data_IF_585354943419
#
_entry.id   IF_585354943419
#
_cell.length_a   1.000
_cell.length_b   1.000
_cell.length_c   1.000
_cell.angle_alpha   90.00
_cell.angle_beta   90.00
_cell.angle_gamma   90.00
#
_symmetry.space_group_name_H-M   'P 1'
#
loop_
_entity.id
_entity.type
_entity.pdbx_description
1 polymer ?
#
# COMPACT_ATOMS: atom_id res chain seq x y z
N UNK A 1 18.91 10.71 3.50
CA UNK A 1 18.04 10.13 2.73
C UNK A 1 16.97 10.66 2.86
N UNK A 2 16.27 10.88 1.24
CA UNK A 2 14.99 11.52 1.72
C UNK A 2 14.29 9.64 1.47
N UNK A 3 13.09 9.82 2.19
CA UNK A 3 11.92 8.56 2.30
C UNK A 3 10.67 8.98 2.24
N UNK A 4 9.87 8.65 1.08
CA UNK A 4 9.03 9.00 0.93
C UNK A 4 7.51 8.30 0.98
N UNK A 5 6.66 8.31 2.32
CA UNK A 5 5.59 7.96 2.49
C UNK A 5 4.40 9.01 1.96
N UNK A 6 3.27 8.10 2.06
CA UNK A 6 1.62 8.33 2.73
C UNK A 6 1.16 8.11 3.61
N UNK A 7 0.09 8.86 4.01
CA UNK A 7 -1.08 8.29 5.02
C UNK A 7 -1.66 7.18 4.35
N UNK A 8 -2.20 5.84 4.99
CA UNK A 8 -2.21 4.71 4.87
C UNK A 8 -2.38 3.75 5.79
N UNK A 9 -2.85 4.05 6.33
CA UNK A 9 -3.27 3.46 7.98
C UNK A 9 -3.63 1.73 7.88
N UNK A 10 -3.18 0.93 8.59
CA UNK A 10 -1.93 0.48 9.09
C UNK A 10 -0.97 0.86 8.87
N UNK A 11 -0.69 0.62 7.14
CA UNK A 11 0.55 0.43 6.75
C UNK A 11 1.82 1.62 6.70
N UNK A 12 0.99 2.43 6.68
CA UNK A 12 2.09 3.81 7.03
C UNK A 12 1.40 5.19 7.42
N UNK A 13 1.52 5.44 8.23
CA UNK A 13 1.50 7.17 9.30
C UNK A 13 1.97 8.05 9.32
N UNK A 14 1.57 9.78 8.98
CA UNK A 14 2.20 10.54 8.66
C UNK A 14 2.34 11.45 10.34
N UNK A 15 1.05 11.26 11.04
CA UNK A 15 1.52 11.74 12.04
C UNK A 15 0.36 11.09 13.39
N UNK A 16 0.76 9.68 13.42
CA UNK A 16 0.78 8.79 14.83
C UNK A 16 1.58 9.00 15.85
N UNK A 17 1.33 8.55 17.72
CA UNK A 17 1.95 8.79 18.27
C UNK A 17 2.90 7.43 18.95
N UNK A 18 2.42 6.23 17.92
CA UNK A 18 2.45 4.48 18.00
C UNK A 18 3.80 4.52 16.62
N UNK A 19 4.11 5.45 15.67
CA UNK A 19 5.16 5.72 14.78
C UNK A 19 4.76 5.41 13.77
N UNK A 20 5.19 5.45 12.74
CA UNK A 20 4.89 5.53 11.14
C UNK A 20 4.37 4.35 10.42
N UNK A 21 3.85 3.57 11.07
CA UNK A 21 2.91 2.41 10.72
C UNK A 21 3.51 0.90 10.26
N UNK A 22 3.23 -0.56 9.80
CA UNK A 22 3.75 -1.80 9.68
C UNK A 22 5.00 -1.58 8.79
N UNK A 23 5.01 -0.88 7.16
CA UNK A 23 6.02 -0.58 6.52
C UNK A 23 6.78 0.66 7.02
N UNK A 24 5.82 1.31 6.96
CA UNK A 24 6.90 2.93 7.65
C UNK A 24 8.20 2.32 8.92
N UNK A 25 7.66 1.65 10.35
CA UNK A 25 8.39 2.06 10.96
C UNK A 25 9.59 0.95 10.83
N UNK A 26 9.10 -0.10 9.90
CA UNK A 26 10.53 -1.47 9.38
C UNK A 26 11.50 -0.89 8.35
N UNK A 27 10.64 0.72 7.52
CA UNK A 27 11.76 1.27 6.77
C UNK A 27 12.71 2.19 7.95
N UNK A 28 12.38 2.51 8.16
CA UNK A 28 12.79 3.81 9.29
C UNK A 28 13.84 2.89 10.25
N UNK A 29 13.27 2.07 10.70
CA UNK A 29 14.75 0.86 11.27
C UNK A 29 15.37 0.10 10.44
N UNK A 30 14.89 0.00 8.85
CA UNK A 30 16.01 -0.32 8.33
C UNK A 30 17.47 0.55 8.17
N UNK A 31 17.24 1.80 8.15
CA UNK A 31 17.94 3.29 7.62
C UNK A 31 18.59 2.83 8.71
N UNK A 32 17.83 3.10 9.85
CA UNK A 32 18.84 3.49 11.10
C UNK A 32 20.05 2.43 11.20
N UNK A 33 19.80 1.31 10.95
CA UNK A 33 20.41 -0.07 11.27
C UNK A 33 21.55 0.00 10.45
N UNK A 34 21.32 0.34 8.69
CA UNK A 34 22.36 0.58 7.77
C UNK A 34 22.70 2.00 8.21
N UNK A 35 23.06 2.82 9.13
CA UNK A 35 23.57 3.78 9.45
C UNK A 35 23.41 5.02 8.97
N UNK A 36 21.89 5.18 7.97
CA UNK A 36 21.40 6.33 7.14
C UNK A 36 20.81 7.62 7.94
N UNK A 37 20.87 8.66 8.10
CA UNK A 37 19.69 9.67 8.38
C UNK A 37 19.16 9.72 7.66
N UNK A 38 17.62 9.54 7.71
CA UNK A 38 16.74 10.01 6.75
C UNK A 38 15.84 11.17 7.17
N UNK A 39 15.16 11.72 5.90
CA UNK A 39 13.68 13.17 6.15
C UNK A 39 13.05 12.33 5.24
N UNK A 40 11.63 12.10 6.47
CA UNK A 40 10.32 11.86 5.70
C UNK A 40 9.58 13.15 4.68
N UNK A 41 9.15 12.52 3.59
CA UNK A 41 8.63 13.64 2.83
C UNK A 41 7.02 13.17 2.57
N UNK A 42 6.55 13.67 2.45
CA UNK A 42 4.71 13.52 2.16
C UNK A 42 4.06 14.01 1.03
N UNK A 43 3.95 13.23 0.33
CA UNK A 43 3.40 13.80 -1.56
C UNK A 43 1.97 12.79 -1.78
N UNK A 44 1.40 13.54 -2.74
CA UNK A 44 0.21 12.80 -3.05
C UNK A 44 0.96 11.52 -3.81
N UNK A 45 0.19 10.33 -3.59
CA UNK A 45 1.33 8.80 -4.29
C UNK A 45 1.77 9.05 -5.18
N UNK A 46 0.51 9.48 -6.22
CA UNK A 46 0.99 9.57 -7.84
C UNK A 46 2.56 10.20 -7.87
N UNK A 47 2.37 11.80 -7.13
CA UNK A 47 3.66 12.97 -7.25
C UNK A 47 5.12 11.85 -6.60
N UNK A 48 4.88 11.37 -5.44
CA UNK A 48 5.75 11.03 -4.80
C UNK A 48 6.38 9.75 -5.55
N UNK A 49 5.58 8.89 -6.41
CA UNK A 49 6.65 7.72 -7.56
C UNK A 49 6.80 8.47 -8.37
N UNK A 50 6.86 9.19 -9.06
CA UNK A 50 6.90 10.32 -10.19
C UNK A 50 8.13 11.06 -9.67
N UNK A 51 8.60 11.57 -8.10
CA UNK A 51 9.30 12.14 -8.51
C UNK A 51 10.90 10.84 -7.71
N UNK A 52 10.14 10.19 -6.76
CA UNK A 52 11.16 9.20 -6.76
C UNK A 52 12.12 8.52 -7.64
N UNK A 53 10.96 7.90 -8.86
CA UNK A 53 11.46 7.90 -10.09
C UNK A 53 12.64 8.13 -10.79
N UNK A 54 12.37 9.46 -10.42
CA UNK A 54 13.59 10.71 -11.42
C UNK A 54 14.68 10.94 -10.77
N UNK A 55 14.58 11.03 -9.36
CA UNK A 55 15.37 11.41 -8.58
C UNK A 55 16.29 10.08 -7.95
N UNK A 56 17.80 10.95 -7.63
CA UNK A 56 19.19 9.71 -7.07
C UNK A 56 18.59 9.34 -5.14
N UNK A 57 19.15 8.44 -5.15
CA UNK A 57 18.87 8.30 -3.51
C UNK A 57 17.69 8.37 -2.89
N UNK A 58 16.63 8.70 -3.78
CA UNK A 58 15.09 8.84 -3.18
C UNK A 58 14.41 7.46 -2.84
N UNK A 59 13.84 7.32 -1.27
CA UNK A 59 13.34 5.76 -1.19
C UNK A 59 11.93 6.35 -0.99
N UNK A 60 11.26 5.13 -1.61
CA UNK A 60 9.61 4.82 -1.91
C UNK A 60 9.35 3.78 -0.89
N UNK A 61 7.89 3.98 -0.46
CA UNK A 61 7.27 2.62 0.57
C UNK A 61 5.82 3.11 1.24
N UNK A 62 5.07 2.44 0.93
CA UNK A 62 4.69 0.94 0.68
C UNK A 62 4.53 1.11 -0.56
N UNK A 63 5.59 0.29 -1.54
CA UNK A 63 5.42 0.53 -3.17
C UNK A 63 5.28 -1.09 -3.33
N UNK A 64 3.90 -1.50 -4.31
CA UNK A 64 3.65 -3.02 -4.74
C UNK A 64 4.35 -2.84 -5.45
N UNK A 65 4.85 -3.99 -5.65
CA UNK A 65 5.81 -4.50 -6.84
C UNK A 65 4.70 -4.94 -8.08
N UNK A 66 4.07 -4.45 -8.94
CA UNK A 66 3.77 -5.05 -10.20
C UNK A 66 4.47 -4.56 -11.50
N UNK A 67 3.92 -5.44 -12.77
CA UNK A 67 4.64 -5.36 -13.62
C UNK A 67 5.02 -3.90 -14.13
N UNK A 68 3.75 -3.10 -13.94
CA UNK A 68 3.99 -1.97 -15.29
C UNK A 68 4.93 -1.23 -14.29
N UNK A 69 5.68 -1.32 -12.69
CA UNK A 69 6.58 -0.71 -12.14
C UNK A 69 7.75 -0.97 -12.01
N UNK A 70 8.53 -2.32 -13.04
CA UNK A 70 9.62 -2.96 -13.01
C UNK A 70 10.42 -2.10 -13.45
N UNK A 71 10.06 -0.87 -14.52
CA UNK A 71 11.54 -0.53 -15.21
C UNK A 71 11.40 0.54 -14.93
N UNK A 72 10.85 1.24 -13.64
CA UNK A 72 11.14 2.78 -13.03
C UNK A 72 11.66 2.51 -11.33
N UNK A 73 11.81 1.52 -10.98
CA UNK A 73 11.83 1.14 -9.75
C UNK A 73 13.05 0.15 -9.54
N UNK A 74 14.07 0.27 -8.55
CA UNK A 74 14.66 -0.99 -7.94
C UNK A 74 14.02 -1.01 -6.71
N UNK A 75 13.79 -2.49 -6.43
CA UNK A 75 12.86 -3.27 -5.58
C UNK A 75 13.73 -3.63 -4.52
N UNK A 76 14.56 -3.03 -3.24
CA UNK A 76 15.56 -3.09 -2.25
C UNK A 76 15.05 -4.57 -1.66
N UNK A 77 13.97 -4.09 -0.77
CA UNK A 77 13.40 -5.60 -0.39
C UNK A 77 12.12 -6.03 -0.08
N UNK A 78 11.04 -6.85 -0.02
CA UNK A 78 10.02 -6.74 0.40
C UNK A 78 9.96 -7.06 1.98
N UNK A 79 9.17 -6.32 2.57
CA UNK A 79 8.46 -5.67 3.62
C UNK A 79 7.42 -6.32 4.50
N UNK A 80 5.90 -6.70 3.29
CA UNK A 80 5.36 -7.70 3.90
C UNK A 80 4.53 -8.42 2.82
N UNK A 81 3.89 -9.27 2.65
CA UNK A 81 2.64 -9.47 1.63
C UNK A 81 1.28 -8.98 1.75
N UNK A 82 0.96 -8.36 0.53
CA UNK A 82 -0.52 -7.91 0.29
C UNK A 82 -1.52 -8.27 -0.32
N UNK A 83 -2.63 -8.88 0.25
CA UNK A 83 -3.57 -9.59 -0.10
C UNK A 83 -4.67 -8.47 -0.73
N UNK A 84 -5.10 -8.36 -1.23
CA UNK A 84 -6.39 -7.52 -2.02
C UNK A 84 -7.63 -8.30 -2.57
N UNK A 85 -8.81 -7.77 -2.01
CA UNK A 85 -10.20 -8.11 -1.86
C UNK A 85 -10.87 -7.01 -2.16
N UNK A 86 -12.43 -7.35 -3.16
CA UNK A 86 -13.31 -6.57 -3.18
C UNK A 86 -14.23 -6.48 -1.76
N UNK A 87 -14.31 -5.53 -1.32
CA UNK A 87 -14.98 -5.12 0.27
C UNK A 87 -16.44 -4.11 -0.37
N UNK A 88 -17.75 -4.63 -0.08
CA UNK A 88 -19.40 -4.11 -0.63
C UNK A 88 -20.05 -4.35 1.02
N UNK A 89 -21.20 -3.49 0.53
CA UNK A 89 -22.17 -3.40 1.89
C UNK A 89 -23.53 -4.44 1.42
N UNK A 90 -23.61 -5.07 0.19
CA UNK A 90 -24.92 -5.85 -0.21
C UNK A 90 -24.57 -7.09 -0.93
N UNK A 91 -23.49 -7.05 -1.49
CA UNK A 91 -22.73 -8.10 -2.73
C UNK A 91 -21.52 -8.33 -2.49
N UNK A 92 -21.63 -9.80 -2.73
CA UNK A 92 -20.45 -10.45 -2.84
C UNK A 92 -20.12 -11.26 -3.87
N UNK A 93 -18.84 -11.16 -4.62
CA UNK A 93 -18.05 -11.42 -5.82
C UNK A 93 -16.94 -12.77 -5.53
N UNK A 94 -17.09 -13.46 -6.21
CA UNK A 94 -15.98 -14.45 -6.40
C UNK A 94 -14.62 -14.43 -6.91
N UNK A 95 -14.85 -13.27 -8.27
CA UNK A 95 -13.55 -13.21 -8.97
C UNK A 95 -13.59 -12.12 -9.52
N UNK A 96 -12.60 -11.33 -10.27
CA UNK A 96 -12.49 -10.06 -11.13
C UNK A 96 -13.73 -9.98 -12.22
N UNK A 97 -14.05 -11.05 -12.76
CA UNK A 97 -15.31 -11.36 -13.73
C UNK A 97 -16.62 -11.53 -13.49
N UNK A 98 -16.81 -11.59 -12.19
CA UNK A 98 -17.96 -11.47 -11.61
C UNK A 98 -18.17 -10.27 -11.23
N UNK A 99 -16.87 -9.48 -10.63
CA UNK A 99 -16.91 -8.14 -9.89
C UNK A 99 -17.41 -7.04 -11.45
N UNK A 100 -16.55 -7.41 -12.41
CA UNK A 100 -17.22 -6.85 -13.58
C UNK A 100 -18.25 -6.11 -13.88
N UNK A 101 -19.03 -7.63 -13.84
CA UNK A 101 -20.72 -7.73 -14.07
C UNK A 101 -21.18 -6.76 -12.97
N UNK A 102 -21.16 -6.83 -11.84
CA UNK A 102 -21.77 -6.82 -10.85
C UNK A 102 -21.38 -5.26 -10.01
N UNK A 103 -20.83 -4.95 -10.20
CA UNK A 103 -20.15 -3.65 -9.87
C UNK A 103 -19.82 -2.39 -11.00
N UNK A 104 -20.77 -1.29 -11.31
CA UNK A 104 -20.64 -0.38 -11.57
C UNK A 104 -20.18 0.90 -10.96
N UNK A 105 -19.52 1.30 -9.90
CA UNK A 105 -18.54 2.00 -9.52
C UNK A 105 -17.49 1.52 -7.97
N UNK A 106 -16.31 1.19 -8.90
CA UNK A 106 -15.20 0.66 -7.81
C UNK A 106 -14.34 1.64 -7.23
N UNK A 107 -14.33 1.98 -6.29
CA UNK A 107 -13.02 2.47 -5.57
C UNK A 107 -12.03 2.22 -5.22
N UNK A 108 -11.08 2.57 -5.84
CA UNK A 108 -9.70 2.55 -5.48
C UNK A 108 -8.83 3.64 -4.85
N UNK A 109 -7.68 3.52 -4.28
CA UNK A 109 -6.81 4.68 -4.03
C UNK A 109 -6.32 5.36 -5.61
N UNK A 110 -5.96 6.60 -5.32
CA UNK A 110 -5.26 7.00 -7.08
C UNK A 110 -4.29 6.64 -6.72
N UNK A 111 -3.92 6.16 -8.03
CA UNK A 111 -2.07 5.90 -8.10
C UNK A 111 -1.75 4.70 -7.48
N UNK A 112 -2.12 4.12 -7.22
CA UNK A 112 -2.15 2.92 -6.09
C UNK A 112 -1.99 1.48 -7.03
N UNK A 113 -1.72 0.24 -6.59
CA UNK A 113 -1.52 -0.67 -7.74
C UNK A 113 -3.00 -1.09 -8.34
N UNK A 114 -3.98 -0.93 -6.74
CA UNK A 114 -5.11 -1.52 -7.22
C UNK A 114 -6.45 -0.81 -8.00
N UNK A 115 -5.60 0.26 -8.34
CA UNK A 115 -6.37 1.43 -9.49
C UNK A 115 -5.74 0.59 -10.78
N UNK A 116 -4.28 0.20 -11.19
CA UNK A 116 -3.71 -0.47 -12.20
C UNK A 116 -3.89 -1.71 -12.50
N UNK A 117 -4.08 -2.38 -11.11
CA UNK A 117 -4.84 -3.97 -11.42
C UNK A 117 -6.47 -4.01 -12.34
N UNK A 118 -7.08 -3.14 -11.94
CA UNK A 118 -8.48 -3.31 -11.63
C UNK A 118 -8.22 -3.19 -13.58
N UNK A 119 -7.71 -2.17 -14.46
CA UNK A 119 -6.97 -2.13 -15.59
C UNK A 119 -6.39 -2.66 -16.48
N UNK A 120 -5.53 -3.41 -15.85
CA UNK A 120 -5.42 -4.37 -16.29
C UNK A 120 -6.10 -6.01 -16.63
N UNK A 121 -6.74 -5.80 -15.21
CA UNK A 121 -7.96 -6.70 -15.27
C UNK A 121 -9.32 -6.50 -16.68
N UNK A 122 -8.93 -5.68 -17.30
CA UNK A 122 -10.09 -5.43 -18.04
C UNK A 122 -11.34 -4.85 -17.89
N UNK A 123 -11.27 -4.05 -16.22
CA UNK A 123 -12.44 -3.76 -16.19
C UNK A 123 -12.54 -2.03 -17.02
N UNK A 124 -13.88 -1.60 -17.54
CA UNK A 124 -13.99 0.01 -17.83
C UNK A 124 -13.42 0.85 -17.43
N UNK A 125 -12.83 2.46 -17.96
CA UNK A 125 -12.58 3.38 -16.96
C UNK A 125 -13.64 3.69 -15.94
N UNK A 126 -14.71 3.68 -16.72
CA UNK A 126 -16.05 4.34 -16.45
C UNK A 126 -16.65 3.53 -14.75
N UNK A 127 -15.61 2.27 -14.83
CA UNK A 127 -16.27 1.49 -13.69
C UNK A 127 -15.07 2.07 -12.16
N UNK A 128 -14.29 2.14 -12.78
CA UNK A 128 -12.63 2.71 -12.02
C UNK A 128 -13.27 4.40 -11.34
N UNK A 129 -12.87 4.34 -10.04
CA UNK A 129 -13.24 5.64 -9.72
C UNK A 129 -12.11 5.35 -8.37
N UNK A 130 -11.06 6.32 -8.84
CA UNK A 130 -9.83 6.81 -7.93
C UNK A 130 -10.14 7.88 -6.83
N UNK A 131 -9.86 7.54 -5.66
CA UNK A 131 -10.48 8.38 -4.77
C UNK A 131 -8.83 8.52 -3.77
N UNK A 132 -8.83 9.84 -2.99
CA UNK A 132 -7.74 10.32 -1.89
C UNK A 132 -7.17 8.60 -1.05
N UNK A 133 -6.67 8.09 -1.13
CA UNK A 133 -6.07 6.65 0.10
C UNK A 133 -6.28 7.25 0.99
N UNK A 134 -6.37 5.99 2.49
CA UNK A 134 -7.38 6.41 3.31
C UNK A 134 -8.47 5.99 3.80
N UNK A 135 -9.26 6.98 4.51
CA UNK A 135 -10.80 6.47 4.79
C UNK A 135 -11.61 7.46 3.86
N UNK A 136 -11.43 7.87 2.88
CA UNK A 136 -12.23 8.29 1.93
C UNK A 136 -12.91 7.25 1.18
N UNK A 137 -12.62 5.77 0.76
CA UNK A 137 -13.33 5.11 -0.60
C UNK A 137 -14.10 4.51 1.05
N UNK A 138 -14.06 3.60 2.16
CA UNK A 138 -14.65 3.62 2.46
C UNK A 138 -16.37 4.89 3.28
N UNK A 139 -15.70 5.80 3.24
CA UNK A 139 -16.45 6.87 3.62
C UNK A 139 -18.02 6.53 1.93
N UNK A 140 -17.05 7.18 0.99
CA UNK A 140 -17.77 6.58 -0.13
C UNK A 140 -18.87 5.58 -0.48
N UNK A 141 -18.39 4.52 0.04
CA UNK A 141 -18.99 3.24 0.31
C UNK A 141 -20.46 2.93 0.97
N UNK A 142 -19.58 3.42 1.86
CA UNK A 142 -21.14 4.16 3.32
C UNK A 142 -22.13 4.98 2.65
N UNK A 143 -22.43 6.14 2.02
CA UNK A 143 -22.96 6.54 1.13
C UNK A 143 -23.45 5.93 0.31
N UNK A 144 -23.35 5.21 -0.32
CA UNK A 144 -23.19 4.35 -1.89
C UNK A 144 -22.90 5.46 -2.77
N UNK A 145 -22.15 5.96 -2.90
CA UNK A 145 -21.23 6.60 -3.65
C UNK A 145 -20.58 5.69 -4.72
N UNK A 146 -19.96 4.54 -4.54
CA UNK A 146 -19.51 3.43 -4.94
C UNK A 146 -20.27 2.43 -4.69
N UNK A 147 -19.67 1.12 -5.39
CA UNK A 147 -20.86 0.27 -5.09
C UNK A 147 -19.61 -1.47 -4.45
N UNK A 148 -18.44 -0.88 -4.57
CA UNK A 148 -17.39 -1.74 -3.76
C UNK A 148 -16.54 -1.20 -4.04
N UNK A 149 -15.34 -1.25 -2.92
CA UNK A 149 -14.11 -1.06 -2.98
C UNK A 149 -12.88 -1.82 -3.00
N UNK A 150 -12.28 -1.66 -4.21
CA UNK A 150 -11.27 -2.93 -4.23
C UNK A 150 -9.81 -2.05 -3.67
N UNK A 151 -9.18 -2.75 -2.31
CA UNK A 151 -8.27 -2.76 -1.62
C UNK A 151 -7.42 -3.61 -0.56
N UNK A 152 -6.52 -3.26 -0.23
CA UNK A 152 -5.74 -4.21 0.46
C UNK A 152 -6.34 -4.78 2.07
N UNK A 153 -6.71 -6.22 2.42
CA UNK A 153 -7.17 -6.62 2.91
C UNK A 153 -6.90 -5.67 4.64
N UNK A 154 -5.63 -5.57 4.86
CA UNK A 154 -5.03 -5.45 6.52
C UNK A 154 -5.70 -3.66 6.67
N UNK A 155 -5.65 -2.80 5.41
CA UNK A 155 -6.39 -1.29 5.41
C UNK A 155 -7.96 -1.40 5.65
N UNK A 156 -8.49 -2.29 5.16
CA UNK A 156 -9.76 -2.36 4.83
C UNK A 156 -10.40 -2.32 6.41
N UNK A 157 -9.64 -3.71 6.56
CA UNK A 157 -10.15 -4.27 8.10
C UNK A 157 -9.27 -3.20 9.71
N UNK A 158 -8.70 -2.40 9.08
CA UNK A 158 -8.17 -1.39 10.12
C UNK A 158 -9.18 0.15 9.84
N UNK A 159 -9.40 0.42 8.33
CA UNK A 159 -10.19 1.13 8.26
C UNK A 159 -11.43 1.42 9.05
N UNK A 160 -12.22 -0.21 8.25
CA UNK A 160 -13.88 -0.32 8.17
C UNK A 160 -14.32 0.15 9.83
N UNK A 161 -14.05 -0.10 10.76
CA UNK A 161 -14.98 -0.19 12.06
C UNK A 161 -14.64 1.00 12.82
N UNK A 162 -13.59 2.01 12.25
CA UNK A 162 -13.29 3.25 12.46
C UNK A 162 -14.38 3.84 11.79
N UNK A 163 -15.09 3.77 10.63
CA UNK A 163 -16.28 4.46 9.98
C UNK A 163 -18.02 3.97 9.72
N UNK A 164 -18.03 2.83 10.02
CA UNK A 164 -19.41 2.08 10.53
C UNK A 164 -18.94 1.09 11.31
N UNK A 165 -20.20 0.31 12.07
CA UNK A 165 -20.77 -0.79 12.54
C UNK A 165 -21.32 -1.40 11.97
N UNK A 166 -21.90 -1.08 10.59
CA UNK A 166 -22.10 -2.08 9.53
C UNK A 166 -21.27 -3.23 8.99
N UNK A 167 -22.14 -4.44 8.84
CA UNK A 167 -20.96 -5.57 7.95
C UNK A 167 -20.75 -5.08 6.68
N UNK A 168 -19.59 -5.86 6.82
CA UNK A 168 -18.78 -5.30 5.15
C UNK A 168 -18.39 -6.73 4.94
N UNK A 169 -18.65 -6.47 3.53
CA UNK A 169 -18.95 -8.29 2.77
C UNK A 169 -17.08 -7.96 2.00
N UNK A 170 -16.59 -9.08 2.20
CA UNK A 170 -15.41 -9.42 1.71
C UNK A 170 -15.24 -10.54 0.46
N UNK A 171 -14.60 -10.35 -0.70
CA UNK A 171 -14.76 -11.30 -1.63
C UNK A 171 -13.48 -12.24 -0.99
N UNK A 172 -13.18 -13.62 -1.77
CA UNK A 172 -12.29 -14.10 -1.68
C UNK A 172 -11.09 -13.06 -1.87
N UNK A 173 -9.51 -13.20 -1.12
CA UNK A 173 -8.47 -12.52 -2.07
C UNK A 173 -8.31 -12.74 -3.54
N UNK A 174 -8.27 -11.65 -4.48
CA UNK A 174 -8.46 -11.79 -5.87
C UNK A 174 -6.70 -11.26 -6.53
N UNK A 175 -6.13 -10.96 -5.69
CA UNK A 175 -4.73 -10.70 -5.87
C UNK A 175 -3.73 -10.71 -4.78
N UNK A 176 -2.67 -10.79 -4.97
CA UNK A 176 -1.11 -10.43 -4.33
C UNK A 176 -0.15 -9.67 -4.99
N UNK A 177 0.14 -8.99 -3.98
CA UNK A 177 1.43 -8.18 -4.81
C UNK A 177 2.31 -7.94 -3.42
N UNK A 178 3.72 -8.04 -3.21
CA UNK A 178 4.43 -7.60 -2.13
C UNK A 178 4.52 -5.96 -1.93
N UNK A 179 4.50 -5.59 -0.79
CA UNK A 179 4.98 -4.22 -0.39
C UNK A 179 6.51 -3.86 -0.30
N UNK A 180 7.28 -3.36 -0.92
CA UNK A 180 8.46 -3.07 -1.03
C UNK A 180 9.29 -1.58 -0.49
N UNK A 181 10.34 -1.97 0.15
CA UNK A 181 11.34 -0.51 0.28
C UNK A 181 11.81 -0.62 -1.51
N UNK A 182 11.41 0.48 -1.84
CA UNK A 182 12.14 1.18 -3.51
C UNK A 182 12.82 2.19 -3.31
N UNK A 183 13.66 2.32 -4.98
CA UNK A 183 14.31 3.40 -4.87
C UNK A 183 14.10 3.58 -6.54
N UNK A 184 14.60 4.55 -7.24
CA UNK A 184 14.92 4.86 -8.63
C UNK A 184 16.14 4.45 -9.28
N UNK A 185 16.05 4.17 -10.54
CA UNK A 185 17.02 3.35 -11.13
C UNK A 185 18.06 3.66 -10.92
N UNK A 186 18.66 5.02 -10.45
CA UNK A 186 19.98 6.18 -10.00
C UNK A 186 19.99 5.72 -8.39
N UNK A 187 19.54 4.71 -8.38
CA UNK A 187 20.04 4.43 -6.61
C UNK A 187 22.01 3.79 -6.86
N UNK A 188 22.08 4.14 -5.73
CA UNK A 188 24.04 3.95 -5.49
C UNK A 188 23.49 2.02 -4.97
N UNK A 189 24.44 1.64 -5.74
CA UNK A 189 24.19 -0.22 -5.36
C UNK A 189 24.35 -0.51 -4.11
N UNK A 190 25.64 0.42 -3.16
CA UNK A 190 25.85 0.41 -2.26
C UNK A 190 24.65 0.61 -1.30
N UNK A 191 24.12 0.99 -1.09
CA UNK A 191 22.69 1.77 -0.49
C UNK A 191 21.35 0.62 -0.78
N UNK A 192 21.77 0.16 -2.10
CA UNK A 192 20.65 -1.28 -1.96
C UNK A 192 21.12 -1.78 -1.71
N UNK A 193 22.24 -2.24 -1.41
CA UNK A 193 23.07 -3.72 -0.66
C UNK A 193 22.13 -3.56 0.85
N UNK A 194 23.14 -2.11 1.16
CA UNK A 194 23.03 -1.92 2.86
C UNK A 194 21.38 -2.07 3.58
N UNK A 195 20.81 -1.32 2.80
CA UNK A 195 19.09 -1.26 2.79
C UNK A 195 18.86 -2.87 3.15
N UNK A 196 18.73 -3.39 2.08
CA UNK A 196 18.49 -5.04 1.89
C UNK A 196 18.63 -5.98 3.46
N UNK A 197 20.14 -5.91 3.37
CA UNK A 197 20.90 -6.47 4.25
C UNK A 197 20.27 -6.20 5.53
N UNK A 198 19.98 -4.49 5.90
CA UNK A 198 19.42 -4.15 7.12
C UNK A 198 17.82 -4.60 6.94
N UNK A 199 16.80 -4.67 6.18
CA UNK A 199 15.55 -5.53 6.41
C UNK A 199 15.81 -7.38 6.49
N UNK A 200 16.72 -7.75 6.13
CA UNK A 200 17.00 -8.65 6.54
C UNK A 200 17.31 -9.38 7.77
N UNK A 201 17.88 -8.54 8.47
CA UNK A 201 18.49 -8.42 10.08
C UNK A 201 17.56 -8.78 10.32
N UNK A 202 16.23 -7.88 10.09
CA UNK A 202 14.88 -6.63 11.09
C UNK A 202 14.13 -8.28 10.77
N UNK A 203 14.81 -8.90 10.23
CA UNK A 203 13.42 -10.30 9.58
C UNK A 203 13.70 -11.51 10.60
N UNK A 204 15.24 -11.68 10.54
CA UNK A 204 15.82 -12.96 11.41
C UNK A 204 15.98 -12.48 12.82
N UNK A 205 15.94 -10.98 13.15
CA UNK A 205 15.69 -11.32 14.73
C UNK A 205 14.26 -10.80 15.26
N UNK A 206 13.28 -11.32 14.61
CA UNK A 206 11.77 -10.77 14.60
C UNK A 206 11.27 -9.12 14.78
N UNK A 207 11.89 -8.52 14.51
CA UNK A 207 11.46 -7.05 14.64
C UNK A 207 10.57 -7.01 13.51
N UNK A 208 10.11 -7.32 12.47
CA UNK A 208 9.42 -7.26 11.55
C UNK A 208 8.22 -8.03 12.09
N UNK A 209 7.64 -9.12 12.71
CA UNK A 209 6.62 -9.49 13.51
C UNK A 209 6.41 -8.77 14.54
N UNK A 210 7.12 -8.00 15.87
CA UNK A 210 6.85 -7.63 16.37
C UNK A 210 6.16 -6.11 16.13
N UNK A 211 6.69 -5.62 14.95
CA UNK A 211 6.13 -4.34 14.47
C UNK A 211 4.65 -4.40 13.70
N UNK A 212 4.51 -5.65 13.20
CA UNK A 212 3.42 -6.19 12.64
C UNK A 212 2.29 -6.35 14.10
N UNK A 213 2.44 -6.87 14.75
CA UNK A 213 2.14 -7.25 16.40
C UNK A 213 1.30 -5.99 17.06
N UNK A 214 2.44 -4.97 16.57
CA UNK A 214 2.13 -3.58 17.26
C UNK A 214 0.94 -2.80 16.40
N UNK A 215 0.49 -2.91 15.38
CA UNK A 215 -0.57 -2.07 14.51
C UNK A 215 -1.40 -2.99 13.91
N UNK A 216 -1.98 -4.90 14.17
CA UNK A 216 -2.75 -5.30 13.55
C UNK A 216 -3.42 -6.15 15.00
N UNK A 217 -2.73 -6.46 15.91
CA UNK A 217 -3.67 -7.01 17.46
C UNK A 217 -4.17 -6.48 18.14
N UNK A 218 -5.39 -4.82 17.28
CA UNK A 218 -6.14 -4.67 18.24
C UNK A 218 -7.40 -5.09 17.90
#
# INVERSE_FOLDING_TARGET
MELHILDAPPLTFVNDPRGYGIVGDIAVQAMAKAGYAMKIHVLPWARAQKHVSEERDHLITPLSRIPSREDHFTWIAPIMPMERAFFSLDRQVRNFAEAKDTFQKIGVGLGSAQEEILRVQGFRDDQIYPLTIGDNPAQMLLMGRIDAWFNGVPESRYIWPKVSKRKLLMSPVNSHADLYLACSKLCSPKMVEDLREAVEMLRKDGTIDRVHDRYLSQ
#
